data_IF_412743402991
#
_entry.id   IF_412743402991
#
_cell.length_a   1.000
_cell.length_b   1.000
_cell.length_c   1.000
_cell.angle_alpha   90.00
_cell.angle_beta   90.00
_cell.angle_gamma   90.00
#
_symmetry.space_group_name_H-M   'P 1'
#
loop_
_entity.id
_entity.type
_entity.pdbx_description
1 polymer ?
#
# COMPACT_ATOMS: atom_id res chain seq x y z
N UNK A 1 10.49 -2.09 -15.87
CA UNK A 1 10.62 -3.20 -14.61
C UNK A 1 11.48 -3.58 -14.27
N UNK A 2 11.62 -3.21 -12.90
CA UNK A 2 13.12 -3.71 -11.53
C UNK A 2 12.10 -4.20 -10.35
N UNK A 3 13.05 -5.74 -10.45
CA UNK A 3 12.62 -5.84 -9.24
C UNK A 3 13.29 -5.97 -7.89
N UNK A 4 12.70 -5.56 -6.98
CA UNK A 4 13.37 -5.13 -5.70
C UNK A 4 12.81 -6.71 -4.44
N UNK A 5 13.64 -7.21 -3.80
CA UNK A 5 13.57 -8.51 -2.56
C UNK A 5 14.00 -7.55 -1.12
N UNK A 6 14.11 -6.46 -1.18
CA UNK A 6 14.69 -5.76 0.07
C UNK A 6 14.54 -4.48 0.11
N UNK A 7 14.45 -3.93 1.05
CA UNK A 7 14.41 -2.68 1.12
C UNK A 7 15.40 -1.57 1.35
N UNK A 8 16.47 -2.58 1.13
CA UNK A 8 17.76 -2.37 0.39
C UNK A 8 18.38 -1.85 -1.20
N UNK A 9 17.08 -2.71 -1.68
CA UNK A 9 16.81 -2.68 -3.28
C UNK A 9 16.53 -1.29 -3.54
N UNK A 10 14.96 -0.99 -3.03
CA UNK A 10 14.44 0.21 -3.09
C UNK A 10 15.24 1.31 -2.71
N UNK A 11 16.21 1.40 -1.66
CA UNK A 11 16.63 2.67 -1.31
C UNK A 11 17.80 2.73 -2.57
N UNK A 12 18.50 1.44 -3.21
CA UNK A 12 19.61 1.81 -4.44
C UNK A 12 18.53 2.47 -5.70
N UNK A 13 17.26 1.64 -5.81
CA UNK A 13 17.04 2.22 -6.57
C UNK A 13 16.56 3.42 -7.04
N UNK A 14 16.11 3.92 -5.31
CA UNK A 14 15.52 5.91 -5.60
C UNK A 14 16.71 6.29 -5.59
N UNK A 15 17.93 5.74 -5.52
CA UNK A 15 19.19 6.59 -5.12
C UNK A 15 19.69 6.73 -6.72
N UNK A 16 19.71 5.66 -7.85
CA UNK A 16 19.65 5.53 -8.85
C UNK A 16 18.84 6.61 -9.81
N UNK A 17 17.41 6.64 -9.25
CA UNK A 17 16.68 7.66 -9.70
C UNK A 17 16.89 9.02 -9.41
N UNK A 18 17.38 9.49 -8.38
CA UNK A 18 17.82 10.96 -8.46
C UNK A 18 19.11 10.79 -8.50
N UNK A 19 20.06 10.05 -9.12
CA UNK A 19 21.33 10.55 -9.92
C UNK A 19 21.00 10.52 -11.51
N UNK A 20 20.24 10.05 -11.85
CA UNK A 20 19.30 10.03 -12.87
C UNK A 20 18.56 11.31 -13.30
N UNK A 21 18.56 12.47 -12.00
CA UNK A 21 17.93 13.44 -11.96
C UNK A 21 16.37 13.58 -12.53
N UNK A 22 16.16 12.42 -11.62
CA UNK A 22 14.25 12.36 -11.65
C UNK A 22 13.07 11.60 -12.92
N UNK A 23 13.76 11.29 -13.73
CA UNK A 23 13.00 10.99 -15.34
C UNK A 23 12.01 10.68 -15.18
N UNK A 24 11.52 10.11 -14.58
CA UNK A 24 10.02 9.45 -14.46
C UNK A 24 9.24 10.24 -13.91
N UNK A 25 8.25 10.37 -14.51
CA UNK A 25 6.62 10.85 -13.61
C UNK A 25 5.64 9.92 -13.16
N UNK A 26 6.10 8.88 -13.43
CA UNK A 26 5.42 7.91 -12.13
C UNK A 26 6.31 7.07 -11.69
N UNK A 27 5.64 6.09 -10.50
CA UNK A 27 6.44 5.01 -10.22
C UNK A 27 5.27 4.40 -9.72
N UNK A 28 5.38 3.14 -9.57
CA UNK A 28 4.76 2.42 -9.44
C UNK A 28 5.28 1.26 -8.58
N UNK A 29 4.39 0.88 -7.47
CA UNK A 29 4.97 0.18 -6.51
C UNK A 29 3.86 -1.37 -6.41
N UNK A 30 4.64 -2.29 -6.89
CA UNK A 30 3.28 -3.72 -7.14
C UNK A 30 4.17 -4.55 -6.26
N UNK A 31 3.94 -4.86 -5.28
CA UNK A 31 2.40 -5.05 -4.51
C UNK A 31 2.96 -4.06 -3.22
N UNK A 32 2.11 -3.15 -2.65
CA UNK A 32 2.41 -3.02 -1.31
C UNK A 32 1.94 -4.19 -0.09
N UNK A 33 1.44 -5.01 -0.77
CA UNK A 33 1.13 -6.19 -0.08
C UNK A 33 2.33 -6.83 0.75
N UNK A 34 3.17 -7.25 -0.62
CA UNK A 34 4.71 -7.92 -0.52
C UNK A 34 5.21 -6.94 0.40
N UNK A 35 5.50 -5.43 0.21
CA UNK A 35 6.36 -4.82 0.83
C UNK A 35 6.29 -4.63 2.61
N UNK A 36 4.70 -4.67 2.72
CA UNK A 36 4.66 -5.12 4.15
C UNK A 36 5.66 -6.55 5.24
N UNK A 37 5.32 -7.33 3.95
CA UNK A 37 6.33 -8.30 4.30
C UNK A 37 8.02 -7.95 4.56
N UNK A 38 8.38 -7.56 3.06
CA UNK A 38 9.34 -6.86 2.94
C UNK A 38 10.08 -5.57 4.87
N UNK A 39 9.68 -5.03 4.58
CA UNK A 39 9.77 -4.08 5.50
C UNK A 39 9.52 -4.90 7.01
N UNK A 40 9.04 -6.03 7.42
CA UNK A 40 8.95 -6.58 9.34
C UNK A 40 10.43 -6.71 9.53
N UNK A 41 11.54 -7.09 9.05
CA UNK A 41 12.75 -7.31 9.58
C UNK A 41 13.26 -5.73 9.70
N UNK A 42 13.14 -4.37 9.42
CA UNK A 42 13.62 -3.02 9.02
C UNK A 42 12.50 -2.79 10.60
N UNK A 43 11.23 -3.31 10.96
CA UNK A 43 10.26 -2.95 11.46
C UNK A 43 10.86 -3.15 12.99
N UNK A 44 11.25 -4.87 12.94
CA UNK A 44 12.02 -5.74 14.01
C UNK A 44 13.10 -4.44 14.67
N UNK A 45 14.12 -4.20 13.73
CA UNK A 45 14.95 -3.52 14.36
C UNK A 45 14.86 -2.36 14.48
N UNK A 46 13.67 -1.61 13.68
CA UNK A 46 13.10 0.02 14.99
C UNK A 46 12.45 -0.35 16.08
N UNK A 47 12.36 -1.44 16.64
CA UNK A 47 11.33 -1.83 17.92
C UNK A 47 12.01 -2.20 18.49
N UNK A 48 13.37 -3.11 18.70
CA UNK A 48 13.91 -3.62 19.42
C UNK A 48 15.14 -2.33 20.16
N UNK A 49 15.51 -1.45 18.73
CA UNK A 49 16.39 -0.28 19.22
C UNK A 49 15.35 1.03 19.99
N UNK A 50 14.04 0.67 20.94
CA UNK A 50 13.36 1.63 21.81
C UNK A 50 13.37 0.86 22.87
N UNK A 51 13.52 1.68 24.31
CA UNK A 51 13.13 1.47 25.26
C UNK A 51 12.51 0.15 25.83
N UNK A 52 11.25 0.02 25.22
CA UNK A 52 10.50 -1.09 25.46
C UNK A 52 10.49 -2.33 24.45
N UNK A 53 11.05 -2.32 23.46
CA UNK A 53 11.79 -3.48 22.50
C UNK A 53 13.73 -3.74 23.35
N UNK A 54 14.05 -3.15 24.50
CA UNK A 54 15.63 -3.23 24.02
C UNK A 54 15.68 -5.10 24.69
N UNK A 55 14.14 -5.45 25.29
CA UNK A 55 14.85 -7.15 25.59
C UNK A 55 13.46 -7.76 24.86
N UNK A 56 13.44 -7.78 23.86
CA UNK A 56 12.52 -8.41 22.81
C UNK A 56 13.00 -9.44 22.36
N UNK A 57 13.21 -10.77 22.28
CA UNK A 57 13.89 -11.77 22.24
C UNK A 57 13.24 -12.52 20.31
N UNK A 58 12.24 -12.13 20.29
CA UNK A 58 11.00 -12.62 19.38
C UNK A 58 11.95 -12.61 17.83
N UNK A 59 12.02 -13.43 17.09
CA UNK A 59 11.73 -13.21 15.25
C UNK A 59 11.10 -12.41 14.74
N UNK A 60 9.92 -12.45 15.10
CA UNK A 60 8.74 -12.19 14.76
C UNK A 60 8.46 -10.48 15.32
N UNK A 61 8.01 -9.52 14.32
CA UNK A 61 7.65 -8.38 14.98
C UNK A 61 6.36 -8.54 15.58
N UNK A 62 5.48 -8.70 14.56
CA UNK A 62 3.95 -9.55 15.12
C UNK A 62 3.68 -10.06 16.47
N UNK A 63 5.17 -10.43 17.35
CA UNK A 63 4.94 -11.28 18.16
C UNK A 63 5.20 -10.06 19.59
N UNK A 64 5.36 -9.02 18.73
CA UNK A 64 6.27 -8.02 19.93
C UNK A 64 4.46 -7.64 20.83
N UNK A 65 4.98 -7.22 21.97
CA UNK A 65 3.54 -7.03 22.79
C UNK A 65 2.62 -5.84 22.72
N UNK A 66 1.53 -5.89 23.15
CA UNK A 66 0.15 -4.53 22.76
C UNK A 66 0.29 -4.43 22.09
N UNK A 67 0.58 -4.71 20.23
CA UNK A 67 0.45 -4.81 19.29
C UNK A 67 1.50 -3.70 18.67
N UNK A 68 2.69 -3.46 19.57
CA UNK A 68 3.46 -2.12 19.21
C UNK A 68 4.23 -3.07 17.83
N UNK A 69 3.98 -3.91 17.39
CA UNK A 69 4.62 -4.81 16.26
C UNK A 69 3.68 -3.82 14.50
N UNK A 70 2.45 -4.34 14.68
CA UNK A 70 1.60 -3.65 14.15
C UNK A 70 2.07 -1.97 13.80
N UNK A 71 2.36 -1.47 14.97
CA UNK A 71 2.50 0.23 14.55
C UNK A 71 4.14 0.16 13.94
N UNK A 72 5.16 -0.72 14.12
CA UNK A 72 6.26 -0.89 13.84
C UNK A 72 6.31 -0.75 12.19
N UNK A 73 5.81 -2.44 12.26
CA UNK A 73 5.57 -2.25 10.74
C UNK A 73 4.95 -1.46 9.60
N UNK A 74 3.74 -0.25 10.01
CA UNK A 74 3.39 0.89 9.64
C UNK A 74 4.38 1.69 9.45
N UNK A 75 5.00 1.96 10.84
CA UNK A 75 5.92 2.97 10.24
C UNK A 75 7.07 2.66 9.33
N UNK A 76 7.64 1.57 9.37
CA UNK A 76 8.61 1.05 8.42
C UNK A 76 7.94 1.17 6.55
N UNK A 77 6.88 0.87 7.06
CA UNK A 77 5.74 0.31 5.46
C UNK A 77 5.87 2.44 4.90
N UNK A 78 5.74 3.50 5.66
CA UNK A 78 5.09 4.58 5.63
C UNK A 78 6.54 5.47 5.19
N UNK A 79 7.42 5.03 5.62
CA UNK A 79 9.34 5.33 5.66
C UNK A 79 9.79 5.07 4.23
N UNK A 80 9.39 3.85 3.80
CA UNK A 80 9.93 3.29 2.39
C UNK A 80 8.89 4.18 1.60
N UNK A 81 7.25 4.43 1.65
CA UNK A 81 6.98 4.92 0.58
C UNK A 81 6.99 6.70 0.69
N UNK A 82 7.23 7.00 1.69
CA UNK A 82 7.60 8.49 1.52
C UNK A 82 9.11 8.58 0.79
N UNK A 83 9.90 7.40 1.23
CA UNK A 83 11.29 7.12 0.64
C UNK A 83 11.13 7.74 -1.18
N UNK A 84 10.32 6.56 -1.47
CA UNK A 84 9.53 6.66 -3.26
C UNK A 84 8.94 7.49 -3.61
N UNK A 85 7.87 8.67 -2.67
CA UNK A 85 7.27 9.23 -3.42
C UNK A 85 8.34 10.83 -3.72
N UNK A 86 9.16 10.64 -3.07
CA UNK A 86 10.28 11.50 -3.34
C UNK A 86 11.06 11.85 -4.62
N UNK A 87 10.90 10.31 -5.14
CA UNK A 87 11.50 10.22 -6.63
C UNK A 87 10.67 10.40 -7.91
N UNK A 88 9.41 10.35 -7.87
CA UNK A 88 8.60 11.05 -9.21
C UNK A 88 7.59 11.67 -8.53
N UNK A 89 6.64 12.81 -9.07
CA UNK A 89 5.54 13.19 -8.37
C UNK A 89 4.55 13.01 -8.34
N UNK A 90 4.45 11.84 -9.48
CA UNK A 90 3.08 10.69 -9.07
C UNK A 90 3.61 9.10 -8.07
N UNK A 91 2.73 8.73 -7.79
CA UNK A 91 3.06 7.23 -7.09
C UNK A 91 1.88 6.30 -6.75
N UNK A 92 1.51 5.35 -7.71
CA UNK A 92 0.91 4.53 -7.66
C UNK A 92 1.26 3.29 -7.03
N UNK A 93 -0.26 2.93 -5.60
CA UNK A 93 0.60 1.35 -5.13
C UNK A 93 -0.89 0.83 -5.37
N UNK A 94 -0.04 -0.07 -5.66
CA UNK A 94 -1.15 -1.78 -6.52
C UNK A 94 -1.15 -2.52 -4.84
N UNK A 95 -1.87 -2.93 -4.76
CA UNK A 95 -2.35 -3.99 -3.61
C UNK A 95 -3.24 -4.98 -4.00
N UNK A 96 -3.18 -6.40 -3.50
CA UNK A 96 -4.38 -7.44 -2.81
C UNK A 96 -5.81 -6.50 -2.04
N UNK A 97 -6.04 -7.25 -2.55
CA UNK A 97 -8.12 -6.97 -1.32
C UNK A 97 -8.11 -7.91 -0.84
N UNK A 98 -8.68 -7.99 0.46
CA UNK A 98 -9.73 -8.84 1.45
C UNK A 98 -10.61 -8.22 1.83
N UNK A 99 -11.26 -9.81 2.18
CA UNK A 99 -12.90 -9.18 2.57
C UNK A 99 -12.78 -9.01 4.09
N UNK A 100 -13.71 -7.63 4.69
CA UNK A 100 -13.52 -7.25 5.63
C UNK A 100 -15.04 -7.16 6.01
N UNK A 101 -15.03 -8.12 7.47
CA UNK A 101 -16.53 -7.59 8.09
C UNK A 101 -16.58 -6.14 8.62
N UNK A 102 -18.18 -5.59 8.62
CA UNK A 102 -18.14 -3.95 8.39
C UNK A 102 -19.37 -4.49 9.97
N UNK A 103 -18.55 -3.95 11.08
CA UNK A 103 -19.47 -4.34 12.19
C UNK A 103 -20.16 -5.62 12.60
N UNK A 104 -21.36 -5.47 13.05
CA UNK A 104 -22.13 -6.82 13.53
C UNK A 104 -22.45 -7.28 11.86
N UNK A 105 -22.66 -6.80 11.70
CA UNK A 105 -23.30 -7.24 10.17
C UNK A 105 -22.70 -8.36 8.85
N UNK A 106 -23.02 -9.29 8.66
CA UNK A 106 -22.64 -10.34 7.52
C UNK A 106 -22.07 -9.75 5.89
N UNK A 107 -21.77 -8.46 6.40
CA UNK A 107 -21.62 -7.42 5.39
C UNK A 107 -20.54 -7.22 5.01
N UNK A 108 -19.36 -8.23 4.15
CA UNK A 108 -17.94 -8.05 3.78
C UNK A 108 -17.72 -6.90 2.59
N UNK A 109 -17.14 -6.08 2.88
CA UNK A 109 -16.23 -5.24 2.56
C UNK A 109 -15.01 -5.76 2.02
N UNK A 110 -14.66 -4.92 0.58
CA UNK A 110 -13.48 -5.54 -0.02
C UNK A 110 -12.66 -4.31 0.30
N UNK A 111 -11.72 -4.49 0.96
CA UNK A 111 -10.59 -3.72 2.09
C UNK A 111 -8.98 -3.21 0.97
N UNK A 112 -8.06 -3.07 1.46
CA UNK A 112 -6.92 -3.04 1.13
C UNK A 112 -6.35 -4.07 1.81
N UNK A 113 -5.56 -5.17 1.49
CA UNK A 113 -4.86 -6.61 2.48
C UNK A 113 -3.47 -5.96 2.76
N UNK A 114 -3.67 -5.10 4.00
CA UNK A 114 -2.45 -5.07 5.01
C UNK A 114 -3.29 -4.95 6.19
N UNK A 115 -2.24 -5.23 6.93
CA UNK A 115 -2.00 -5.60 8.65
C UNK A 115 -2.70 -4.64 9.51
N UNK A 116 -3.58 -4.51 10.65
CA UNK A 116 -4.23 -3.71 11.19
C UNK A 116 -4.95 -2.94 10.55
N UNK A 117 -4.07 -1.52 10.88
CA UNK A 117 -4.42 0.05 10.71
C UNK A 117 -3.86 0.58 9.23
N UNK A 118 -3.11 0.08 8.88
CA UNK A 118 -2.35 0.50 7.75
C UNK A 118 -2.84 0.91 6.33
N UNK A 119 -3.78 0.03 6.29
CA UNK A 119 -4.75 -0.07 4.55
C UNK A 119 -5.41 1.14 5.00
N UNK A 120 -6.27 1.58 5.95
CA UNK A 120 -6.69 2.79 6.05
C UNK A 120 -6.21 3.84 6.46
N UNK A 121 -4.72 4.06 6.90
CA UNK A 121 -4.09 5.28 7.10
C UNK A 121 -3.71 5.42 5.54
N UNK A 122 -3.08 4.48 4.98
CA UNK A 122 -2.58 4.47 3.38
C UNK A 122 -3.74 5.44 2.72
N UNK A 123 -4.92 4.94 2.80
CA UNK A 123 -6.50 5.35 1.57
C UNK A 123 -6.27 6.53 1.80
N UNK A 124 -6.26 6.96 3.64
CA UNK A 124 -7.00 8.78 4.36
C UNK A 124 -5.54 9.55 3.13
N UNK A 125 -4.24 8.96 3.05
CA UNK A 125 -3.56 9.63 2.39
C UNK A 125 -3.53 9.30 1.01
N UNK A 126 -4.09 9.02 0.31
CA UNK A 126 -4.01 8.77 -1.03
C UNK A 126 -5.36 9.84 -1.48
N UNK A 127 -5.33 10.22 -3.26
CA UNK A 127 -5.77 11.49 -3.70
C UNK A 127 -6.80 10.21 -4.71
N UNK A 128 -6.87 8.97 -4.62
CA UNK A 128 -7.89 8.54 -5.61
C UNK A 128 -7.59 7.01 -4.96
N UNK A 129 -8.34 6.43 -4.62
CA UNK A 129 -8.19 4.99 -4.47
C UNK A 129 -9.34 3.77 -5.47
N UNK A 130 -8.79 3.51 -6.58
CA UNK A 130 -9.67 3.07 -7.42
C UNK A 130 -9.49 1.32 -7.42
N UNK A 131 -10.86 0.94 -7.43
CA UNK A 131 -11.02 -1.04 -7.41
C UNK A 131 -10.98 -1.52 -8.84
N UNK A 132 -9.64 -2.31 -9.21
CA UNK A 132 -9.70 -2.78 -10.51
C UNK A 132 -10.59 -4.15 -10.72
N UNK A 133 -11.44 -4.62 -11.53
CA UNK A 133 -12.18 -5.72 -11.65
C UNK A 133 -12.51 -5.75 -12.97
N UNK A 134 -13.03 -7.08 -13.45
CA UNK A 134 -13.54 -7.41 -14.72
C UNK A 134 -15.06 -7.17 -14.83
N UNK A 135 -15.64 -6.94 -15.44
CA UNK A 135 -17.01 -6.87 -15.46
C UNK A 135 -17.73 -8.47 -16.26
N UNK A 136 -18.92 -8.14 -16.54
CA UNK A 136 -19.62 -9.44 -16.92
C UNK A 136 -19.05 -9.64 -18.63
N UNK A 137 -19.17 -8.23 -19.11
CA UNK A 137 -18.36 -8.36 -20.53
C UNK A 137 -17.16 -8.65 -20.58
N UNK A 138 -16.14 -8.90 -19.58
CA UNK A 138 -14.63 -9.15 -19.77
C UNK A 138 -14.17 -7.88 -19.97
N UNK A 139 -14.32 -6.90 -19.93
CA UNK A 139 -13.50 -6.00 -19.92
C UNK A 139 -12.97 -5.38 -18.55
N UNK A 140 -11.73 -5.10 -18.14
CA UNK A 140 -10.43 -4.34 -17.27
C UNK A 140 -11.71 -3.05 -16.66
N UNK A 141 -12.00 -2.90 -15.74
CA UNK A 141 -12.68 -1.42 -15.22
C UNK A 141 -11.37 -1.06 -13.97
N UNK A 142 -11.48 0.10 -13.78
CA UNK A 142 -11.37 0.67 -13.01
C UNK A 142 -11.87 1.68 -12.34
N UNK A 143 -12.45 1.04 -11.36
CA UNK A 143 -13.57 2.07 -10.42
C UNK A 143 -12.87 2.60 -9.13
N UNK A 144 -14.18 4.49 -9.72
CA UNK A 144 -13.53 4.86 -8.27
C UNK A 144 -15.07 5.43 -7.70
N UNK A 145 -16.11 4.75 -8.02
CA UNK A 145 -17.62 4.67 -7.68
C UNK A 145 -17.90 4.59 -6.10
N UNK A 146 -18.19 5.74 -5.60
CA UNK A 146 -18.63 5.46 -3.76
C UNK A 146 -19.81 4.81 -3.67
N UNK A 147 -20.32 4.89 -4.62
CA UNK A 147 -21.76 4.23 -4.52
C UNK A 147 -21.76 2.75 -4.19
N UNK A 148 -20.72 2.23 -4.72
CA UNK A 148 -20.61 0.77 -4.05
C UNK A 148 -20.40 0.46 -2.68
N UNK A 149 -21.40 -0.04 -1.86
CA UNK A 149 -20.99 -0.18 -0.51
C UNK A 149 -20.16 -1.48 0.04
N UNK A 150 -19.90 -2.69 -1.08
CA UNK A 150 -18.86 -3.48 -1.09
C UNK A 150 -17.20 -3.32 -1.24
N UNK A 151 -16.94 -1.71 -1.67
CA UNK A 151 -15.61 -1.79 -2.17
C UNK A 151 -15.28 -0.40 -1.50
N UNK A 152 -14.16 0.01 -0.80
CA UNK A 152 -13.70 0.89 -0.30
C UNK A 152 -12.77 1.42 -2.01
N UNK A 153 -13.37 2.51 -2.37
CA UNK A 153 -13.21 3.30 -3.43
C UNK A 153 -13.21 5.04 -3.59
N UNK A 154 -12.85 5.56 -4.22
CA UNK A 154 -13.15 7.01 -4.19
C UNK A 154 -12.11 7.81 -4.89
N UNK A 155 -12.22 8.93 -4.93
CA UNK A 155 -11.49 10.33 -5.85
C UNK A 155 -11.77 11.51 -5.38
N UNK A 156 -10.60 12.36 -4.67
CA UNK A 156 -10.57 13.67 -4.47
C UNK A 156 -10.83 14.52 -5.48
N UNK A 157 -10.03 13.97 -6.64
CA UNK A 157 -10.02 14.71 -8.09
C UNK A 157 -11.55 14.63 -8.88
N UNK A 158 -11.85 15.63 -9.02
CA UNK A 158 -13.26 15.96 -9.64
C UNK A 158 -13.45 14.87 -11.12
N UNK A 159 -12.18 14.82 -11.82
CA UNK A 159 -12.61 14.34 -13.27
C UNK A 159 -12.60 12.66 -13.00
N UNK A 160 -12.40 11.93 -11.81
CA UNK A 160 -12.49 10.69 -11.68
C UNK A 160 -13.55 10.32 -10.66
N UNK A 161 -14.03 10.94 -9.58
CA UNK A 161 -15.12 11.12 -8.85
C UNK A 161 -16.43 10.57 -9.39
N UNK A 162 -16.76 9.39 -9.00
CA UNK A 162 -17.42 8.25 -8.96
C UNK A 162 -17.56 8.06 -10.72
N UNK A 163 -16.38 7.87 -10.87
CA UNK A 163 -16.38 7.37 -12.19
C UNK A 163 -16.10 5.86 -12.34
N UNK A 164 -16.15 5.18 -13.13
CA UNK A 164 -15.57 3.97 -13.81
C UNK A 164 -14.78 3.87 -15.01
N UNK A 165 -14.14 3.81 -15.10
CA UNK A 165 -12.71 3.71 -16.63
C UNK A 165 -12.20 2.15 -17.47
N UNK A 166 -12.90 2.10 -18.39
CA UNK A 166 -12.85 0.82 -18.85
C UNK A 166 -11.62 0.97 -18.95
N UNK A 167 -10.51 0.42 -19.12
CA UNK A 167 -8.96 -0.04 -20.00
C UNK A 167 -9.71 -0.81 -20.93
N UNK A 168 -9.21 -0.03 -22.06
CA UNK A 168 -8.72 -0.80 -23.46
C UNK A 168 -8.32 -1.93 -23.39
N UNK A 169 -7.61 -2.52 -24.33
CA UNK A 169 -6.95 -3.45 -24.46
C UNK A 169 -5.25 -2.47 -25.22
N UNK A 170 -4.73 -2.86 -24.35
CA UNK A 170 -3.38 -1.90 -24.73
C UNK A 170 -2.79 -2.85 -26.25
N UNK A 171 -2.57 -2.19 -26.96
CA UNK A 171 -2.28 -2.57 -28.56
C UNK A 171 -0.83 -2.06 -28.85
#
# INVERSE_FOLDING_TARGET
KVKATSVSDIKEICKAIKEANFPYKFIVLDTITALEEMVKPMALQMYINTPAGSKFTGKNILDAPMGAGYSKVREAMEAVIDLVSKCAPNVILVCHTKDSAVGDSDVNVKSIDLAGKTGRILSSKSDAIGFLYRDDDSNTVLSFNTNDKFVECGARPSHLRNKDVILGEMQ
#
